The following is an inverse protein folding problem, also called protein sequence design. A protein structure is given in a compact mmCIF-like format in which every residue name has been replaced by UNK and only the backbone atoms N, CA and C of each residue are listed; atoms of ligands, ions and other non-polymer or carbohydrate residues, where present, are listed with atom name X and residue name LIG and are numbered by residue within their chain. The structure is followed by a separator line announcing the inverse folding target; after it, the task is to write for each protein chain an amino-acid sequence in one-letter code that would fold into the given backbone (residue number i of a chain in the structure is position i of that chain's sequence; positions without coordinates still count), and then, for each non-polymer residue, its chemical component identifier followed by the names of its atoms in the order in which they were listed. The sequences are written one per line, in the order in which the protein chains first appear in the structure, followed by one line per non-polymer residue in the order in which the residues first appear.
data_IF_331696597465
#
_entry.id   IF_331696597465
#
_cell.length_a   1.000
_cell.length_b   1.000
_cell.length_c   1.000
_cell.angle_alpha   90.00
_cell.angle_beta   90.00
_cell.angle_gamma   90.00
#
_symmetry.space_group_name_H-M   'P 1'
#
loop_
_entity.id
_entity.type
_entity.pdbx_description
1 polymer ?
#
# COMPACT_ATOMS: atom_id res chain seq x y z
N UNK A 1 -11.25 -52.70 36.76
CA UNK A 1 -10.33 -51.32 36.91
C UNK A 1 -9.44 -51.01 35.79
N UNK A 2 -9.04 -51.47 34.82
CA UNK A 2 -8.01 -51.53 34.01
C UNK A 2 -8.72 -50.63 32.56
N UNK A 3 -9.98 -51.19 32.10
CA UNK A 3 -10.81 -50.48 31.03
C UNK A 3 -10.97 -49.14 31.04
N UNK A 4 -11.28 -48.39 32.27
CA UNK A 4 -11.57 -47.31 32.63
C UNK A 4 -10.17 -46.22 32.48
N UNK A 5 -9.12 -46.77 33.15
CA UNK A 5 -7.91 -45.75 32.50
C UNK A 5 -7.19 -45.71 31.33
N UNK A 6 -7.57 -46.82 30.48
CA UNK A 6 -6.99 -46.59 28.90
C UNK A 6 -8.29 -45.62 28.43
N UNK A 7 -9.36 -45.93 29.03
CA UNK A 7 -10.34 -44.81 28.21
C UNK A 7 -10.08 -43.46 28.27
N UNK A 8 -9.50 -42.71 29.63
CA UNK A 8 -9.06 -41.44 29.90
C UNK A 8 -7.83 -41.32 29.23
N UNK A 9 -6.49 -42.27 29.05
CA UNK A 9 -5.53 -42.02 28.16
C UNK A 9 -6.03 -41.51 26.83
N UNK A 10 -6.63 -42.11 26.26
CA UNK A 10 -7.25 -42.48 24.82
C UNK A 10 -7.64 -40.98 24.49
N UNK A 11 -8.79 -40.92 25.47
CA UNK A 11 -9.21 -39.36 25.45
C UNK A 11 -8.49 -37.78 25.65
N UNK A 12 -7.17 -38.07 26.60
CA UNK A 12 -6.33 -37.03 26.57
C UNK A 12 -5.54 -37.43 25.71
N UNK A 13 -4.86 -38.16 24.44
CA UNK A 13 -4.28 -38.13 23.00
C UNK A 13 -5.11 -37.31 22.06
N UNK A 14 -6.32 -37.85 21.95
CA UNK A 14 -7.25 -36.86 21.38
C UNK A 14 -8.11 -35.23 21.60
N UNK A 15 -7.61 -34.68 22.96
CA UNK A 15 -8.26 -33.44 23.04
C UNK A 15 -7.17 -32.42 22.05
N UNK A 16 -7.92 -31.85 21.40
CA UNK A 16 -7.44 -31.14 20.45
C UNK A 16 -6.53 -29.97 21.10
N UNK A 17 -5.41 -30.01 20.80
CA UNK A 17 -4.41 -29.25 21.12
C UNK A 17 -4.80 -27.38 20.99
N UNK A 18 -5.25 -27.28 22.44
CA UNK A 18 -5.70 -25.76 23.32
C UNK A 18 -5.12 -24.32 21.76
N UNK A 19 -5.95 -24.42 20.98
CA UNK A 19 -5.10 -23.54 20.11
C UNK A 19 -4.99 -22.13 20.93
N UNK A 20 -3.79 -21.77 20.89
CA UNK A 20 -3.09 -20.41 21.41
C UNK A 20 -3.75 -19.39 21.19
N UNK A 21 -4.22 -18.56 22.16
CA UNK A 21 -4.97 -17.43 22.57
C UNK A 21 -4.76 -16.09 21.65
N UNK A 22 -5.13 -15.91 20.59
CA UNK A 22 -4.89 -14.82 19.09
C UNK A 22 -3.83 -13.93 20.18
N UNK A 23 -3.15 -13.37 20.07
CA UNK A 23 -2.30 -12.41 20.23
C UNK A 23 -2.87 -10.83 20.74
N UNK A 24 -3.12 -10.41 21.72
CA UNK A 24 -3.59 -9.41 22.32
C UNK A 24 -3.15 -8.10 21.08
N UNK A 25 -3.98 -7.33 20.81
CA UNK A 25 -2.85 -5.57 20.17
C UNK A 25 -2.82 -5.03 21.09
N UNK A 26 -1.36 -5.12 20.89
CA UNK A 26 -0.33 -4.35 21.95
C UNK A 26 -1.14 -2.90 22.24
N UNK A 27 -0.45 -2.03 23.08
CA UNK A 27 -1.45 -0.69 23.43
C UNK A 27 -0.96 0.34 22.49
N UNK A 28 0.14 0.31 22.00
CA UNK A 28 0.78 1.25 20.54
C UNK A 28 -0.03 1.58 19.44
N UNK A 29 -0.99 0.05 19.80
CA UNK A 29 -1.75 0.17 18.17
C UNK A 29 -3.02 0.26 18.49
N UNK A 30 -2.80 1.81 18.62
CA UNK A 30 -4.54 2.65 18.68
C UNK A 30 -4.83 3.49 17.51
N UNK A 31 -6.23 3.04 17.15
CA UNK A 31 -6.92 3.96 15.95
C UNK A 31 -7.57 5.02 16.44
N UNK A 32 -7.95 6.20 16.00
CA UNK A 32 -9.05 7.13 16.18
C UNK A 32 -10.87 6.53 15.45
N UNK A 33 -11.47 6.20 16.16
CA UNK A 33 -12.75 6.16 15.79
C UNK A 33 -13.15 7.10 14.34
N UNK A 34 -13.91 6.49 13.69
CA UNK A 34 -14.85 7.29 12.21
C UNK A 34 -15.93 7.94 12.62
N UNK A 35 -15.63 9.08 13.58
CA UNK A 35 -17.08 9.40 14.09
C UNK A 35 -17.22 10.74 13.98
N UNK A 36 -16.19 11.37 13.05
CA UNK A 36 -16.07 12.89 12.75
C UNK A 36 -17.09 13.34 11.56
N UNK A 37 -17.43 14.65 11.59
CA UNK A 37 -18.09 15.28 10.72
C UNK A 37 -17.41 15.05 9.36
N UNK A 38 -15.91 15.36 9.18
CA UNK A 38 -15.41 15.63 8.04
C UNK A 38 -15.03 14.20 7.07
N UNK A 39 -15.39 12.93 8.38
CA UNK A 39 -15.33 11.42 7.96
C UNK A 39 -16.61 11.27 7.27
N UNK A 40 -17.54 11.63 7.75
CA UNK A 40 -19.16 11.54 7.48
C UNK A 40 -19.55 12.23 5.81
N UNK A 41 -18.89 13.62 5.61
CA UNK A 41 -18.44 14.16 4.23
C UNK A 41 -17.82 13.40 3.36
N UNK A 42 -17.11 13.48 3.88
CA UNK A 42 -16.14 12.56 2.91
C UNK A 42 -16.59 11.61 2.17
N UNK A 43 -16.92 9.88 3.13
CA UNK A 43 -17.86 9.27 3.14
C UNK A 43 -18.97 9.06 2.14
N UNK A 44 -19.72 9.96 2.40
CA UNK A 44 -20.81 10.89 1.05
C UNK A 44 -20.60 11.18 -0.19
N UNK A 45 -19.63 11.61 0.08
CA UNK A 45 -19.04 12.27 -1.41
C UNK A 45 -18.69 10.73 -2.31
N UNK A 46 -17.52 10.36 -1.79
CA UNK A 46 -17.47 8.74 -2.18
C UNK A 46 -18.48 8.26 -2.61
N UNK A 47 -19.33 7.75 -2.00
CA UNK A 47 -20.93 7.59 -2.51
C UNK A 47 -21.47 7.70 -3.47
N UNK A 48 -21.78 9.39 -3.75
CA UNK A 48 -22.29 9.92 -4.56
C UNK A 48 -21.87 9.37 -5.84
N UNK A 49 -20.57 9.92 -5.80
CA UNK A 49 -19.61 9.76 -6.64
C UNK A 49 -19.49 8.19 -7.41
N UNK A 50 -19.93 6.94 -6.53
CA UNK A 50 -19.75 5.85 -6.82
C UNK A 50 -18.13 5.30 -6.79
N UNK A 51 -17.37 5.95 -6.29
CA UNK A 51 -16.02 5.35 -5.94
C UNK A 51 -15.46 5.09 -4.93
N UNK A 52 -14.95 3.69 -5.43
CA UNK A 52 -14.24 2.99 -4.23
C UNK A 52 -13.11 3.48 -3.34
N UNK A 53 -12.66 3.22 -2.22
CA UNK A 53 -11.63 3.78 -1.81
C UNK A 53 -10.61 2.30 -0.84
N UNK A 54 -9.74 2.42 -0.91
CA UNK A 54 -8.98 1.45 -0.23
C UNK A 54 -8.85 1.85 1.32
N UNK A 55 -9.13 2.96 1.64
CA UNK A 55 -9.28 2.92 3.31
C UNK A 55 -10.68 2.16 3.99
N UNK A 56 -11.39 1.68 2.58
CA UNK A 56 -12.84 1.36 3.32
C UNK A 56 -12.28 0.06 2.90
N UNK A 57 -12.24 -0.86 1.39
CA UNK A 57 -11.96 -1.74 1.17
C UNK A 57 -10.64 -3.05 2.01
N UNK A 58 -9.54 -2.24 2.15
CA UNK A 58 -8.14 -2.48 3.22
C UNK A 58 -9.15 -3.08 4.39
N UNK A 59 -10.24 -1.80 5.14
CA UNK A 59 -10.20 -2.19 6.93
C UNK A 59 -9.17 -0.65 7.29
N UNK A 60 -8.95 0.22 6.74
CA UNK A 60 -7.36 1.07 6.77
C UNK A 60 -8.07 0.80 8.79
N UNK A 61 -6.85 1.22 9.38
CA UNK A 61 -7.00 1.69 10.86
C UNK A 61 -7.02 2.96 10.90
N UNK A 62 -6.22 3.61 10.12
CA UNK A 62 -6.11 5.28 9.69
C UNK A 62 -7.25 6.17 9.11
N UNK A 63 -8.59 5.30 8.89
CA UNK A 63 -9.48 5.91 7.80
C UNK A 63 -10.39 7.19 8.57
N UNK A 64 -10.45 7.05 10.42
CA UNK A 64 -10.76 7.87 11.17
C UNK A 64 -10.25 9.42 11.08
N UNK A 65 -8.47 9.01 11.02
CA UNK A 65 -8.25 10.46 11.11
C UNK A 65 -7.95 10.95 8.99
N UNK A 66 -7.77 10.22 8.38
CA UNK A 66 -7.46 10.86 7.26
C UNK A 66 -8.62 11.26 6.67
N UNK A 67 -9.81 10.50 6.85
CA UNK A 67 -11.25 11.59 6.04
C UNK A 67 -11.89 12.60 6.89
N UNK A 68 -11.08 12.81 8.45
CA UNK A 68 -11.69 14.07 8.57
C UNK A 68 -10.47 14.67 8.54
N UNK A 69 -9.78 14.85 7.81
CA UNK A 69 -8.99 15.32 7.15
C UNK A 69 -9.25 15.97 5.63
N UNK A 70 -10.21 15.54 4.93
CA UNK A 70 -10.84 14.59 4.16
C UNK A 70 -9.29 13.87 2.96
N UNK A 71 -8.58 13.11 3.38
CA UNK A 71 -7.58 12.47 2.47
C UNK A 71 -8.15 11.41 2.47
N UNK A 72 -8.41 11.12 1.19
CA UNK A 72 -8.93 9.46 0.78
C UNK A 72 -7.88 9.31 -0.39
N UNK A 73 -7.57 7.62 -0.17
CA UNK A 73 -6.64 6.85 -1.31
C UNK A 73 -7.88 6.57 -2.14
N UNK A 74 -7.86 6.77 -3.08
CA UNK A 74 -9.13 6.26 -4.30
C UNK A 74 -8.44 5.23 -4.91
N UNK A 75 -9.42 4.22 -4.88
CA UNK A 75 -9.22 2.89 -5.57
C UNK A 75 -9.62 2.83 -7.20
N UNK A 76 -9.31 3.07 -8.22
CA UNK A 76 -9.91 2.67 -9.62
C UNK A 76 -10.18 1.28 -10.14
N UNK A 77 -10.65 1.40 -11.31
CA UNK A 77 -10.84 -0.49 -11.77
C UNK A 77 -11.78 -1.16 -11.12
N UNK A 78 -12.63 -0.48 -9.97
CA UNK A 78 -13.80 -1.55 -8.77
C UNK A 78 -13.00 -1.86 -7.88
N UNK A 79 -14.04 -2.79 -7.47
CA UNK A 79 -13.62 -3.17 -6.03
C UNK A 79 -13.22 -4.51 -6.18
N UNK A 80 -13.00 -5.14 -7.20
CA UNK A 80 -13.12 -6.51 -7.29
C UNK A 80 -11.16 -6.86 -7.74
N UNK A 81 -10.63 -7.78 -7.36
CA UNK A 81 -9.36 -7.97 -7.93
C UNK A 81 -8.87 -9.38 -8.33
N UNK A 82 -8.00 -9.42 -9.37
CA UNK A 82 -8.05 -10.37 -9.78
C UNK A 82 -6.84 -11.31 -9.41
N UNK A 83 -6.45 -11.08 -7.90
CA UNK A 83 -5.80 -11.60 -7.04
C UNK A 83 -5.66 -11.92 -5.43
N UNK A 84 -5.12 -12.76 -5.14
CA UNK A 84 -5.65 -13.50 -4.27
C UNK A 84 -4.85 -13.21 -2.63
N UNK A 85 -3.73 -11.87 -2.49
CA UNK A 85 -3.29 -11.91 -2.05
C UNK A 85 -3.46 -12.09 -0.28
N UNK A 86 -2.79 -12.77 0.36
CA UNK A 86 -3.44 -13.43 1.78
C UNK A 86 -3.08 -12.65 3.06
N UNK A 87 -2.54 -11.05 2.49
CA UNK A 87 -2.98 -9.97 3.65
C UNK A 87 -3.88 -8.85 3.34
N UNK A 88 -4.56 -9.15 2.48
CA UNK A 88 -5.39 -7.96 1.70
C UNK A 88 -6.93 -8.18 1.56
N UNK A 89 -7.64 -7.41 2.14
CA UNK A 89 -8.77 -7.74 2.48
C UNK A 89 -10.28 -6.97 1.45
N UNK A 90 -9.46 -6.60 0.40
CA UNK A 90 -10.04 -6.62 -1.26
C UNK A 90 -10.43 -7.78 -1.84
N UNK A 91 -11.95 -7.32 -1.98
CA UNK A 91 -12.99 -8.61 -2.23
C UNK A 91 -11.90 -9.27 -3.96
N UNK A 92 -11.88 -10.74 -3.90
CA UNK A 92 -11.64 -11.00 -4.78
C UNK A 92 -12.04 -12.20 -6.03
N UNK A 93 -12.19 -11.88 -7.08
CA UNK A 93 -13.06 -12.73 -8.40
C UNK A 93 -12.98 -12.01 -9.73
N UNK A 94 -13.85 -12.16 -10.42
CA UNK A 94 -14.42 -11.79 -11.59
C UNK A 94 -14.91 -10.48 -11.40
N UNK A 95 -13.84 -9.23 -12.23
CA UNK A 95 -14.52 -7.74 -12.26
C UNK A 95 -15.48 -7.47 -12.75
N UNK A 96 -15.78 -6.21 -12.42
CA UNK A 96 -16.93 -5.80 -13.29
C UNK A 96 -16.20 -4.91 -14.63
N UNK A 97 -17.03 -4.44 -15.61
CA UNK A 97 -16.75 -3.66 -17.36
C UNK A 97 -15.95 -2.26 -16.38
N UNK A 98 -14.98 -1.83 -16.52
CA UNK A 98 -14.11 -0.76 -16.25
C UNK A 98 -15.08 0.25 -16.35
N UNK A 99 -15.78 1.55 -15.62
CA UNK A 99 -16.47 2.68 -15.73
C UNK A 99 -16.02 3.30 -16.52
N UNK A 100 -16.26 4.15 -17.45
CA UNK A 100 -15.85 5.10 -18.45
C UNK A 100 -15.85 6.68 -17.75
N UNK A 101 -16.76 6.53 -16.83
CA UNK A 101 -16.51 7.63 -15.86
C UNK A 101 -16.46 7.78 -14.84
N UNK A 102 -15.45 6.97 -14.51
CA UNK A 102 -14.47 7.02 -12.98
C UNK A 102 -13.52 7.86 -13.36
N UNK A 103 -12.94 8.14 -13.98
CA UNK A 103 -11.92 9.41 -14.50
C UNK A 103 -12.50 10.54 -13.91
N UNK A 104 -13.66 10.96 -14.71
CA UNK A 104 -14.40 12.49 -13.97
C UNK A 104 -15.13 12.47 -12.59
N UNK A 105 -15.61 11.25 -12.23
CA UNK A 105 -15.72 11.13 -11.04
C UNK A 105 -14.62 11.29 -9.70
N UNK A 106 -13.07 10.59 -9.79
CA UNK A 106 -12.09 10.91 -9.28
C UNK A 106 -12.13 12.50 -9.35
N UNK A 107 -11.37 13.32 -10.76
CA UNK A 107 -11.40 14.52 -11.05
C UNK A 107 -12.66 15.31 -9.79
N UNK A 108 -13.73 14.94 -9.84
CA UNK A 108 -14.90 15.44 -9.59
C UNK A 108 -14.68 16.08 -7.81
N UNK A 109 -14.40 14.31 -7.24
CA UNK A 109 -14.02 14.20 -6.10
C UNK A 109 -12.77 14.94 -5.32
N UNK A 110 -11.66 15.12 -6.13
CA UNK A 110 -10.57 15.93 -5.54
C UNK A 110 -10.83 17.19 -5.60
N UNK A 111 -11.72 18.26 -6.70
CA UNK A 111 -11.83 19.31 -6.81
C UNK A 111 -12.61 19.69 -5.30
N UNK A 112 -13.84 18.99 -5.37
CA UNK A 112 -14.59 19.46 -4.24
C UNK A 112 -13.98 18.96 -2.29
N UNK A 113 -13.36 17.89 -2.33
CA UNK A 113 -12.55 18.16 -1.65
C UNK A 113 -11.49 18.49 -1.05
N UNK A 114 -10.76 19.84 -2.54
CA UNK A 114 -10.08 20.65 -2.26
C UNK A 114 -8.44 20.22 -2.06
N UNK A 115 -8.40 19.09 -2.62
CA UNK A 115 -7.30 18.15 -2.22
C UNK A 115 -5.85 18.90 -3.04
N UNK A 116 -4.91 18.94 -2.36
CA UNK A 116 -4.02 19.43 -2.76
C UNK A 116 -3.10 18.47 -2.99
N UNK A 117 -3.01 17.04 -2.62
CA UNK A 117 -2.53 15.87 -2.80
C UNK A 117 -3.55 14.64 -3.07
N UNK A 118 -3.53 14.13 -4.02
CA UNK A 118 -4.31 12.77 -4.08
C UNK A 118 -3.71 11.31 -4.49
N UNK A 119 -4.41 10.42 -3.72
CA UNK A 119 -3.27 9.00 -3.95
C UNK A 119 -4.73 8.45 -4.55
N UNK A 120 -3.77 7.75 -6.19
CA UNK A 120 -4.69 6.94 -6.39
C UNK A 120 -4.52 5.63 -6.88
N UNK A 121 -5.02 4.13 -6.31
CA UNK A 121 -4.92 2.82 -6.13
C UNK A 121 -5.52 2.20 -7.31
N UNK A 122 -5.07 0.98 -7.59
CA UNK A 122 -6.04 -0.13 -8.25
C UNK A 122 -6.17 -1.22 -7.93
N UNK A 123 -6.71 -2.29 -7.72
CA UNK A 123 -7.03 -3.48 -7.89
C UNK A 123 -6.39 -3.75 -9.27
N UNK A 124 -5.89 -5.34 -9.14
CA UNK A 124 -5.11 -6.31 -10.00
C UNK A 124 -6.26 -6.27 -11.11
N UNK A 125 -5.99 -6.12 -12.22
CA UNK A 125 -7.41 -6.46 -13.54
C UNK A 125 -5.97 -7.05 -14.38
N UNK A 126 -5.78 -8.29 -13.94
CA UNK A 126 -4.85 -9.08 -14.93
C UNK A 126 -5.65 -9.77 -16.06
N UNK A 127 -6.95 -9.37 -15.95
CA UNK A 127 -8.01 -9.61 -17.19
C UNK A 127 -8.04 -8.67 -18.67
N UNK A 128 -7.40 -7.33 -17.84
CA UNK A 128 -7.32 -6.72 -18.96
C UNK A 128 -5.97 -6.80 -20.06
N UNK A 129 -5.77 -6.35 -21.14
CA UNK A 129 -4.91 -6.46 -22.11
C UNK A 129 -3.68 -5.63 -21.88
N UNK A 130 -3.90 -4.55 -20.84
CA UNK A 130 -3.20 -3.63 -20.24
C UNK A 130 -2.53 -3.34 -18.89
N UNK A 131 -3.58 -4.50 -18.40
CA UNK A 131 -3.83 -4.47 -17.16
C UNK A 131 -4.16 -3.41 -16.35
N UNK A 132 -4.80 -2.68 -16.86
CA UNK A 132 -5.55 -1.41 -16.46
C UNK A 132 -4.71 -0.18 -16.53
N UNK A 133 -3.36 0.00 -17.04
CA UNK A 133 -2.86 1.35 -17.50
C UNK A 133 -3.24 2.20 -18.10
N UNK A 134 -4.12 2.27 -18.90
CA UNK A 134 -4.84 3.59 -19.54
C UNK A 134 -5.97 3.99 -18.94
N UNK A 135 -6.48 3.91 -17.77
CA UNK A 135 -7.42 4.09 -16.81
C UNK A 135 -6.90 5.22 -15.69
N UNK A 136 -5.25 4.16 -15.74
CA UNK A 136 -5.02 5.58 -14.50
C UNK A 136 -4.17 6.65 -15.69
N UNK A 137 -3.89 6.66 -16.76
CA UNK A 137 -3.50 7.67 -17.74
C UNK A 137 -4.69 8.40 -17.50
N UNK A 138 -5.80 8.36 -17.86
CA UNK A 138 -7.12 9.06 -18.08
C UNK A 138 -7.76 9.57 -16.56
N UNK A 139 -6.94 9.18 -15.50
CA UNK A 139 -7.30 9.23 -14.20
C UNK A 139 -6.80 10.80 -14.06
N UNK A 140 -5.42 10.54 -14.57
CA UNK A 140 -4.33 11.49 -14.19
C UNK A 140 -4.55 12.43 -15.23
N UNK A 141 -5.04 12.58 -16.48
CA UNK A 141 -5.49 13.86 -17.40
C UNK A 141 -6.59 13.85 -17.04
N UNK A 142 -8.01 13.80 -16.48
CA UNK A 142 -8.96 14.15 -15.98
C UNK A 142 -8.91 15.17 -14.68
N UNK A 143 -7.67 14.28 -13.80
CA UNK A 143 -7.34 15.23 -12.58
C UNK A 143 -6.43 16.87 -13.07
N UNK A 144 -5.44 16.46 -13.92
CA UNK A 144 -4.36 17.27 -14.60
C UNK A 144 -5.71 18.92 -14.85
N UNK A 145 -6.62 18.16 -15.67
CA UNK A 145 -7.34 19.31 -16.69
C UNK A 145 -8.50 20.20 -15.39
N UNK A 146 -9.07 19.56 -14.52
CA UNK A 146 -9.65 20.02 -13.14
C UNK A 146 -9.57 20.25 -12.19
N UNK A 147 -8.20 20.04 -11.80
CA UNK A 147 -7.21 20.29 -10.40
C UNK A 147 -5.59 20.22 -10.68
N UNK A 148 -5.62 21.10 -11.58
CA UNK A 148 -4.11 21.44 -12.34
C UNK A 148 -3.00 21.32 -11.02
N UNK A 149 -3.39 21.65 -10.03
CA UNK A 149 -2.22 22.09 -9.30
C UNK A 149 -2.14 20.89 -7.93
N UNK A 150 -3.32 20.38 -8.05
CA UNK A 150 -3.08 18.74 -7.68
C UNK A 150 -1.85 17.88 -7.33
N UNK A 151 -0.84 17.70 -6.59
CA UNK A 151 0.06 16.50 -7.04
C UNK A 151 -0.80 15.28 -6.76
N UNK A 152 -0.14 14.44 -7.63
CA UNK A 152 -0.77 13.31 -8.23
C UNK A 152 -0.14 11.90 -7.67
N UNK A 153 -0.29 11.44 -6.74
CA UNK A 153 0.20 9.94 -6.32
C UNK A 153 -0.62 8.94 -7.13
N UNK A 154 0.69 7.90 -7.75
CA UNK A 154 -0.30 6.48 -8.18
C UNK A 154 0.23 5.40 -6.87
N UNK A 155 -0.80 4.57 -6.71
CA UNK A 155 -0.22 3.30 -6.53
C UNK A 155 -0.58 2.56 -7.33
N UNK A 156 0.38 1.40 -8.44
CA UNK A 156 -0.06 0.22 -9.06
C UNK A 156 0.15 -0.87 -8.91
N UNK A 157 -0.17 -2.05 -9.41
CA UNK A 157 0.00 -3.49 -9.35
C UNK A 157 1.05 -3.39 -9.93
N UNK A 158 1.59 -4.70 -10.22
CA UNK A 158 3.04 -4.84 -11.01
C UNK A 158 2.68 -4.92 -12.38
N UNK A 159 1.29 -4.87 -13.27
CA UNK A 159 0.89 -4.98 -14.74
C UNK A 159 1.53 -6.16 -14.89
N UNK A 160 1.63 -7.50 -14.06
CA UNK A 160 2.71 -8.67 -14.82
C UNK A 160 3.37 -8.72 -15.99
N UNK A 161 3.26 -9.03 -16.89
CA UNK A 161 4.18 -9.29 -18.68
C UNK A 161 3.69 -7.98 -18.81
N UNK A 162 3.09 -7.17 -18.29
CA UNK A 162 2.84 -5.80 -19.80
C UNK A 162 3.31 -4.72 -18.82
N UNK A 163 4.11 -5.02 -18.11
CA UNK A 163 4.85 -3.89 -16.81
C UNK A 163 5.96 -2.54 -17.83
N UNK A 164 6.38 -2.64 -18.92
CA UNK A 164 7.10 -1.90 -19.17
C UNK A 164 6.36 -1.10 -20.32
N UNK A 165 5.40 -1.90 -21.09
CA UNK A 165 4.52 -0.88 -21.70
C UNK A 165 3.74 -0.40 -20.96
N UNK A 166 2.78 -0.49 -19.50
CA UNK A 166 1.96 -0.02 -18.81
C UNK A 166 2.58 1.09 -18.11
N UNK A 167 4.29 0.97 -17.93
CA UNK A 167 5.06 2.24 -17.16
C UNK A 167 5.13 3.09 -18.14
N UNK A 168 5.84 2.88 -19.38
CA UNK A 168 5.63 4.06 -20.42
C UNK A 168 4.97 4.77 -20.58
N UNK A 169 3.18 4.53 -20.74
CA UNK A 169 1.93 5.12 -20.78
C UNK A 169 1.93 6.03 -19.59
N UNK A 170 1.62 5.54 -18.69
CA UNK A 170 1.70 6.28 -17.25
C UNK A 170 2.72 7.57 -16.90
N UNK A 171 3.95 6.97 -17.13
CA UNK A 171 4.90 7.62 -17.10
C UNK A 171 4.84 9.44 -17.96
N UNK A 172 4.42 8.92 -19.13
CA UNK A 172 3.99 9.81 -20.35
C UNK A 172 2.96 10.79 -19.80
N UNK A 173 1.78 10.07 -19.25
CA UNK A 173 0.68 10.86 -18.54
C UNK A 173 1.31 11.70 -17.20
N UNK A 174 2.82 11.72 -16.91
CA UNK A 174 3.13 12.61 -15.78
C UNK A 174 2.54 12.86 -14.11
N UNK A 175 1.96 11.86 -13.34
CA UNK A 175 1.89 11.78 -11.80
C UNK A 175 3.49 12.14 -11.17
N UNK A 176 3.36 13.24 -10.09
CA UNK A 176 4.20 13.49 -9.63
C UNK A 176 5.02 12.46 -8.84
N UNK A 177 4.82 11.27 -7.99
CA UNK A 177 5.02 10.07 -7.07
C UNK A 177 4.45 8.42 -8.14
N UNK A 178 5.45 8.17 -8.27
CA UNK A 178 5.53 6.41 -8.90
C UNK A 178 5.18 5.68 -7.50
N UNK A 179 4.40 4.89 -6.86
CA UNK A 179 4.68 3.57 -5.70
C UNK A 179 3.79 2.88 -6.19
N UNK A 180 4.99 1.54 -6.10
CA UNK A 180 4.30 0.33 -6.39
C UNK A 180 5.24 -0.36 -4.97
N UNK A 181 4.38 -1.16 -4.05
CA UNK A 181 4.56 -1.79 -2.66
C UNK A 181 5.53 -3.35 -3.28
N UNK A 182 6.35 -3.14 -2.48
CA UNK A 182 7.00 -4.83 -2.35
C UNK A 182 6.10 -5.92 -1.28
N UNK A 183 5.56 -5.15 -0.27
CA UNK A 183 4.33 -5.60 0.66
C UNK A 183 5.70 -6.31 1.63
N UNK A 184 6.39 -7.56 1.25
CA UNK A 184 6.98 -8.73 2.08
C UNK A 184 8.64 -8.78 1.46
N UNK A 185 9.58 -9.45 2.25
CA UNK A 185 10.40 -9.93 1.88
C UNK A 185 10.06 -11.02 0.37
N UNK A 186 11.49 -11.61 0.04
CA UNK A 186 11.07 -12.74 -1.11
C UNK A 186 10.30 -13.96 -0.63
N UNK A 187 10.87 -14.13 0.57
CA UNK A 187 10.85 -16.06 0.76
C UNK A 187 9.37 -16.29 0.74
N UNK A 188 8.54 -14.95 1.31
CA UNK A 188 7.24 -15.05 1.93
C UNK A 188 6.42 -14.69 0.73
N UNK A 189 6.57 -14.02 -0.36
CA UNK A 189 5.72 -14.17 -1.58
C UNK A 189 5.12 -15.40 -2.00
N UNK A 190 5.66 -16.24 -2.21
CA UNK A 190 4.58 -17.30 -2.28
C UNK A 190 3.30 -17.59 -1.37
N UNK A 191 3.39 -17.35 -0.24
CA UNK A 191 2.47 -17.50 0.47
C UNK A 191 1.64 -16.10 0.99
N UNK A 192 2.73 -15.17 1.10
CA UNK A 192 1.74 -13.88 1.27
C UNK A 192 1.40 -13.11 -0.27
N UNK A 193 1.99 -13.33 -1.25
CA UNK A 193 1.58 -12.79 -2.35
C UNK A 193 1.84 -13.20 -3.97
N UNK A 194 0.98 -14.62 -3.48
CA UNK A 194 1.20 -15.43 -4.60
C UNK A 194 1.24 -15.24 -6.15
N UNK A 195 0.31 -14.15 -6.37
CA UNK A 195 0.26 -13.05 -7.88
C UNK A 195 0.99 -12.91 -8.57
N UNK A 196 1.93 -12.41 -7.45
CA UNK A 196 3.30 -11.49 -7.74
C UNK A 196 4.88 -12.24 -7.42
N UNK A 197 5.65 -11.32 -8.09
CA UNK A 197 6.96 -11.95 -8.05
C UNK A 197 7.82 -10.47 -7.71
N UNK A 198 8.69 -10.68 -6.48
CA UNK A 198 9.72 -10.00 -6.25
C UNK A 198 10.51 -8.87 -6.93
N UNK A 199 11.44 -9.81 -7.66
CA UNK A 199 12.63 -8.82 -8.82
C UNK A 199 11.33 -8.22 -10.26
N UNK A 200 10.05 -8.96 -10.18
CA UNK A 200 9.47 -7.96 -11.59
C UNK A 200 8.82 -6.53 -10.63
N UNK A 201 8.53 -6.56 -9.49
CA UNK A 201 8.33 -5.70 -8.76
C UNK A 201 9.66 -4.26 -8.54
N UNK A 202 10.32 -4.86 -8.67
CA UNK A 202 11.96 -4.34 -8.18
C UNK A 202 12.15 -3.50 -9.79
N UNK A 203 12.14 -4.22 -11.05
CA UNK A 203 12.28 -4.00 -12.23
C UNK A 203 11.45 -2.86 -12.63
N UNK A 204 10.16 -3.38 -12.52
CA UNK A 204 8.84 -2.04 -12.53
C UNK A 204 9.57 -0.77 -12.44
N UNK A 205 9.62 -0.56 -10.62
CA UNK A 205 10.44 0.14 -9.96
C UNK A 205 11.47 1.38 -10.65
N UNK A 206 12.59 0.23 -11.19
CA UNK A 206 13.48 0.75 -11.83
C UNK A 206 13.48 1.35 -13.16
N UNK A 207 12.32 0.69 -14.15
CA UNK A 207 11.75 1.51 -15.77
C UNK A 207 11.42 2.62 -15.08
N UNK A 208 10.13 2.96 -14.05
CA UNK A 208 10.22 4.14 -13.77
C UNK A 208 10.86 5.16 -14.21
N UNK A 209 12.34 4.77 -12.93
CA UNK A 209 13.78 6.01 -12.79
C UNK A 209 14.39 5.97 -13.94
N UNK A 210 14.79 5.09 -14.75
CA UNK A 210 15.13 4.55 -16.41
C UNK A 210 14.39 5.69 -17.09
N UNK A 211 13.15 5.79 -17.06
CA UNK A 211 12.20 6.59 -18.01
C UNK A 211 12.08 8.16 -17.47
N UNK A 212 12.04 8.28 -16.28
CA UNK A 212 11.88 9.44 -15.86
C UNK A 212 12.65 9.73 -14.62
N UNK A 213 13.87 10.01 -14.97
CA UNK A 213 15.00 10.16 -13.47
C UNK A 213 14.28 10.95 -12.53
N UNK A 214 13.54 11.97 -12.70
CA UNK A 214 13.16 13.52 -11.92
C UNK A 214 11.85 12.97 -10.94
N UNK A 215 11.38 11.65 -11.54
CA UNK A 215 10.25 11.27 -10.91
C UNK A 215 10.03 10.92 -9.58
N UNK A 216 9.39 11.31 -8.34
CA UNK A 216 9.93 10.58 -7.04
C UNK A 216 9.21 9.25 -7.35
N UNK A 217 9.89 7.94 -6.78
CA UNK A 217 9.86 6.66 -6.70
C UNK A 217 9.15 6.10 -5.33
N UNK A 218 8.41 5.50 -4.78
CA UNK A 218 8.59 4.87 -3.63
C UNK A 218 7.66 3.51 -3.53
N UNK A 219 7.78 3.05 -2.27
CA UNK A 219 7.58 1.18 -2.51
C UNK A 219 7.28 1.10 -0.32
N UNK A 220 6.75 0.17 -0.36
CA UNK A 220 6.28 0.21 1.18
C UNK A 220 6.46 -1.95 1.21
N UNK A 221 6.96 -1.57 3.17
CA UNK A 221 6.65 -3.59 2.70
C UNK A 221 5.93 -3.46 4.01
N UNK A 222 5.38 -4.39 4.50
CA UNK A 222 4.91 -4.65 6.19
C UNK A 222 5.79 -5.99 6.84
N UNK A 223 5.94 -5.74 8.08
CA UNK A 223 6.29 -6.24 9.07
C UNK A 223 5.53 -7.38 9.93
N UNK A 224 6.00 -8.36 10.77
CA UNK A 224 5.45 -8.81 11.46
C UNK A 224 4.62 -9.76 10.69
N UNK A 225 5.13 -10.65 9.36
CA UNK A 225 4.36 -11.56 8.63
C UNK A 225 5.11 -12.80 8.92
N UNK A 226 6.67 -12.83 9.42
CA UNK A 226 7.32 -13.89 10.13
C UNK A 226 8.80 -13.65 9.04
N UNK A 227 9.14 -12.22 8.40
CA UNK A 227 10.20 -12.11 7.84
C UNK A 227 11.25 -11.83 8.96
N UNK A 228 12.40 -12.09 8.44
CA UNK A 228 13.80 -11.97 9.81
C UNK A 228 14.40 -10.80 9.30
N UNK A 229 15.19 -9.94 10.41
CA UNK A 229 15.44 -8.51 10.90
C UNK A 229 16.17 -8.44 9.04
N UNK A 230 17.24 -9.42 8.76
CA UNK A 230 18.16 -9.13 7.74
C UNK A 230 17.66 -9.32 6.49
N UNK A 231 16.51 -10.01 6.54
CA UNK A 231 15.96 -10.29 5.11
C UNK A 231 15.15 -8.71 5.15
N UNK A 232 14.47 -8.25 5.67
CA UNK A 232 14.58 -6.06 5.58
C UNK A 232 15.26 -5.68 5.41
N UNK A 233 16.60 -5.52 5.61
CA UNK A 233 17.52 -4.81 5.39
C UNK A 233 18.10 -5.19 3.78
N UNK A 234 17.83 -6.29 3.48
CA UNK A 234 18.44 -6.49 1.89
C UNK A 234 16.92 -6.58 1.08
N UNK A 235 15.92 -6.61 1.61
CA UNK A 235 14.95 -5.49 1.03
C UNK A 235 15.34 -4.18 0.49
N UNK A 236 15.26 -3.51 1.46
CA UNK A 236 16.07 -1.94 1.80
C UNK A 236 17.62 -1.61 0.55
N UNK A 237 18.03 -2.68 0.57
CA UNK A 237 19.12 -2.73 -0.88
C UNK A 237 18.96 -3.19 -1.97
N UNK A 238 17.43 -3.73 -2.07
CA UNK A 238 16.82 -4.12 -3.62
C UNK A 238 16.18 -3.16 -3.83
N UNK A 239 15.68 -2.04 -3.29
CA UNK A 239 15.06 -1.04 -3.25
C UNK A 239 15.80 0.16 -3.81
N UNK A 240 16.79 0.20 -3.01
CA UNK A 240 17.65 1.54 -3.41
C UNK A 240 18.52 1.25 -4.69
N UNK A 241 19.01 -0.08 -4.52
CA UNK A 241 19.23 -0.56 -6.54
C UNK A 241 18.39 -0.56 -7.24
N UNK A 242 17.08 -0.56 -7.05
CA UNK A 242 15.61 0.11 -8.10
C UNK A 242 15.93 1.70 -7.88
N UNK A 243 16.35 2.53 -7.26
CA UNK A 243 16.30 4.07 -7.22
C UNK A 243 15.07 4.53 -6.01
N UNK A 244 14.15 3.30 -5.51
CA UNK A 244 13.31 3.86 -4.92
C UNK A 244 13.95 5.32 -3.86
N UNK A 245 13.14 6.48 -4.15
CA UNK A 245 12.87 7.37 -2.75
C UNK A 245 13.12 7.33 -1.62
N UNK A 246 11.78 6.76 -1.65
CA UNK A 246 10.70 7.07 -0.12
C UNK A 246 10.65 5.68 0.10
N UNK A 247 10.58 5.07 1.30
CA UNK A 247 10.60 3.80 2.31
C UNK A 247 9.26 4.55 2.77
N UNK A 248 7.94 3.69 2.69
CA UNK A 248 7.13 3.41 3.77
C UNK A 248 7.01 1.92 4.28
N UNK A 249 6.95 1.63 5.60
CA UNK A 249 6.87 0.69 6.59
C UNK A 249 6.12 0.72 7.71
N UNK A 250 5.26 -0.79 7.60
CA UNK A 250 3.98 -1.17 8.68
C UNK A 250 3.79 -1.76 9.09
N UNK A 251 3.05 -2.25 10.43
CA UNK A 251 2.82 -2.94 11.03
C UNK A 251 1.76 -3.99 9.93
N UNK A 252 1.93 -5.10 9.51
CA UNK A 252 0.50 -5.65 9.33
C UNK A 252 0.00 -6.53 10.39
N UNK A 253 -1.42 -5.84 9.87
CA UNK A 253 -2.52 -5.94 10.81
C UNK A 253 -3.47 -7.33 10.57
N UNK A 254 -3.81 -8.11 10.94
CA UNK A 254 -4.68 -9.37 10.19
C UNK A 254 -6.02 -8.77 10.00
N UNK A 255 -6.94 -8.50 8.68
CA UNK A 255 -7.81 -8.09 8.76
C UNK A 255 -9.12 -9.26 8.75
N UNK A 256 -9.05 -10.49 8.76
CA UNK A 256 -10.11 -11.38 9.37
C UNK A 256 -9.32 -12.49 9.45
N UNK A 257 -9.27 -13.33 10.09
CA UNK A 257 -9.45 -15.04 10.40
C UNK A 257 -8.51 -15.70 9.11
N UNK A 258 -9.32 -15.48 7.99
CA UNK A 258 -9.07 -16.36 6.68
C UNK A 258 -7.57 -15.37 5.77
N UNK A 259 -6.87 -14.20 6.79
CA UNK A 259 -6.01 -14.07 6.50
C UNK A 259 -4.81 -14.07 6.76
N UNK A 260 -3.27 -13.63 6.45
CA UNK A 260 -1.92 -14.27 7.14
C UNK A 260 -2.59 -14.02 8.45
N UNK A 261 -1.62 -14.67 9.59
CA UNK A 261 -1.58 -14.76 10.49
C UNK A 261 -0.45 -12.88 11.06
N UNK A 262 -0.79 -12.87 12.49
CA UNK A 262 0.63 -11.83 12.62
C UNK A 262 1.22 -12.51 13.27
N UNK A 263 2.66 -12.75 12.97
CA UNK A 263 3.45 -13.83 13.51
C UNK A 263 4.19 -12.59 14.83
N UNK A 264 4.79 -11.45 14.66
CA UNK A 264 4.98 -10.66 15.89
C UNK A 264 4.06 -8.63 15.64
N UNK A 265 4.01 -8.77 16.40
CA UNK A 265 3.78 -7.08 16.46
C UNK A 265 5.02 -6.42 16.83
N UNK A 266 5.51 -6.08 16.17
CA UNK A 266 6.90 -5.10 16.06
C UNK A 266 7.00 -3.89 16.59
N UNK A 267 7.79 -3.88 17.97
CA UNK A 267 7.94 -2.36 18.69
C UNK A 267 8.11 -1.48 17.81
N UNK A 268 7.31 -0.52 18.42
CA UNK A 268 8.22 1.06 18.01
C UNK A 268 9.19 1.31 18.22
N UNK A 269 10.18 1.14 19.03
CA UNK A 269 11.43 1.30 18.92
C UNK A 269 12.30 -0.25 17.75
N UNK A 270 12.08 -1.08 17.31
CA UNK A 270 12.46 -1.73 16.06
C UNK A 270 12.33 -0.98 15.00
N UNK A 271 10.81 -0.12 15.33
CA UNK A 271 10.48 0.68 13.82
C UNK A 271 11.73 1.74 14.06
N UNK A 272 11.81 2.79 14.81
CA UNK A 272 13.19 3.80 14.61
C UNK A 272 14.44 3.40 13.93
N UNK A 273 14.28 2.13 14.84
CA UNK A 273 16.37 0.85 14.17
C UNK A 273 16.02 0.57 12.28
N UNK A 274 14.94 0.43 12.58
CA UNK A 274 14.35 0.39 10.80
C UNK A 274 14.41 1.58 9.79
N UNK A 275 14.06 2.71 10.51
CA UNK A 275 14.14 4.01 9.63
C UNK A 275 15.63 4.33 10.07
N UNK A 276 15.97 4.28 10.79
CA UNK A 276 17.59 4.59 10.81
C UNK A 276 18.29 4.15 9.85
N UNK A 277 18.21 2.51 9.88
CA UNK A 277 18.90 1.80 8.92
C UNK A 277 18.77 2.56 7.11
N UNK A 278 16.87 2.32 7.31
CA UNK A 278 16.97 3.16 5.50
C UNK A 278 17.38 4.20 5.55
N UNK A 279 17.95 5.29 6.50
CA UNK A 279 18.59 6.43 5.88
C UNK A 279 19.81 6.53 5.88
N UNK A 280 20.04 5.76 6.75
CA UNK A 280 21.68 4.91 6.41
C UNK A 280 22.08 4.25 5.23
N UNK A 281 21.14 3.89 4.17
CA UNK A 281 20.96 3.93 2.87
C UNK A 281 21.00 4.47 1.77
N UNK A 282 20.51 5.97 2.84
CA UNK A 282 20.29 6.60 1.60
C UNK A 282 18.79 6.88 1.02
N UNK A 283 17.99 6.64 1.67
CA UNK A 283 16.40 6.86 1.15
C UNK A 283 16.06 8.28 1.54
N UNK A 284 16.17 9.16 0.66
CA UNK A 284 15.42 10.43 0.84
C UNK A 284 14.51 10.60 1.67
N UNK A 285 13.32 9.66 1.98
CA UNK A 285 12.27 9.63 2.75
C UNK A 285 12.30 8.41 3.89
N UNK A 286 11.62 8.33 4.62
CA UNK A 286 11.31 6.97 5.84
C UNK A 286 10.19 7.81 6.49
N UNK A 287 9.40 6.86 6.18
CA UNK A 287 8.00 6.75 6.92
C UNK A 287 7.65 4.60 7.83
N UNK A 288 8.52 5.24 8.85
CA UNK A 288 8.38 3.85 9.57
C UNK A 288 7.25 3.66 10.96
N UNK A 289 6.51 3.77 11.24
CA UNK A 289 5.48 2.86 12.65
C UNK A 289 4.78 1.70 12.64
N UNK A 290 4.13 1.90 13.80
CA UNK A 290 2.81 0.49 13.82
C UNK A 290 1.92 0.68 12.69
N UNK A 291 1.41 2.22 12.53
CA UNK A 291 0.14 2.08 12.09
C UNK A 291 0.64 3.44 10.55
N UNK A 292 1.56 3.30 10.47
CA UNK A 292 2.33 3.70 8.64
C UNK A 292 1.54 2.81 7.76
N UNK A 293 1.29 3.51 6.83
CA UNK A 293 0.57 2.85 5.45
C UNK A 293 1.31 3.84 4.65
N UNK A 294 0.76 3.22 2.92
CA UNK A 294 1.21 3.69 2.34
C UNK A 294 0.94 5.08 1.33
N UNK A 295 -0.17 5.51 1.64
CA UNK A 295 -0.95 7.08 1.68
C UNK A 295 -1.17 7.87 2.74
N UNK A 296 -0.72 7.24 4.25
CA UNK A 296 -0.75 7.61 5.03
C UNK A 296 0.29 8.70 5.22
N UNK A 297 0.27 10.28 5.35
CA UNK A 297 0.41 11.93 5.28
C UNK A 297 1.17 11.68 4.09
N UNK A 298 0.89 11.49 2.98
CA UNK A 298 1.37 11.32 1.53
C UNK A 298 1.63 12.86 1.38
N UNK A 299 0.36 13.75 1.42
CA UNK A 299 1.29 14.93 0.69
C UNK A 299 1.98 15.57 1.58
N UNK A 300 1.82 15.62 3.35
CA UNK A 300 3.43 15.94 3.90
C UNK A 300 4.41 15.18 3.59
N UNK A 301 4.49 14.38 3.20
CA UNK A 301 5.78 13.67 3.25
C UNK A 301 6.36 13.97 1.49
N UNK A 302 5.19 13.82 0.50
CA UNK A 302 5.67 14.92 -0.36
C UNK A 302 6.71 16.30 -0.66
N UNK A 303 6.04 16.96 0.48
CA UNK A 303 6.96 18.39 0.51
C UNK A 303 7.89 18.15 1.22
N UNK A 304 8.05 16.93 2.03
CA UNK A 304 9.33 16.60 2.72
C UNK A 304 10.20 16.27 1.75
N UNK A 305 9.72 15.68 0.29
CA UNK A 305 10.66 14.92 -0.22
C UNK A 305 11.07 16.01 -1.41
N UNK A 306 10.51 16.93 -1.60
CA UNK A 306 10.63 18.04 -2.16
C UNK A 306 11.61 18.55 -1.79
N UNK A 307 11.90 18.78 -0.58
CA UNK A 307 12.32 20.03 0.38
C UNK A 307 14.04 19.14 0.28
N UNK A 308 13.92 17.97 0.58
CA UNK A 308 14.69 16.68 0.87
C UNK A 308 15.97 16.74 -0.76
N UNK A 309 14.90 16.90 -1.94
CA UNK A 309 15.59 16.58 -3.40
C UNK A 309 16.47 18.14 -3.44
N UNK A 310 16.23 19.39 -2.74
CA UNK A 310 16.47 20.38 -3.02
C UNK A 310 17.71 20.76 -2.36
N UNK A 311 17.68 20.29 -1.38
CA UNK A 311 19.00 20.10 -0.55
C UNK A 311 19.91 19.63 -1.02
N UNK A 312 19.96 18.13 -1.91
CA UNK A 312 20.84 17.31 -2.14
C UNK A 312 21.37 18.22 -3.12
N UNK A 313 20.51 18.73 -4.36
CA UNK A 313 21.20 19.17 -5.16
C UNK A 313 21.60 20.94 -5.11
N UNK A 314 21.29 21.42 -4.11
CA UNK A 314 22.15 22.63 -3.61
C UNK A 314 23.47 22.26 -3.28
N UNK A 315 23.79 21.23 -2.72
CA UNK A 315 24.54 20.62 -1.75
C UNK A 315 26.02 19.93 -3.10
N UNK A 316 25.22 19.52 -3.98
CA UNK A 316 25.92 18.94 -5.50
C UNK A 316 26.91 20.10 -6.12
N UNK A 317 26.16 21.15 -6.17
CA UNK A 317 26.28 22.38 -6.86
C UNK A 317 27.19 23.38 -5.89
N UNK A 318 27.64 23.17 -4.61
CA UNK A 318 28.39 24.19 -3.86
C UNK A 318 29.76 23.04 -3.67
#
# INVERSE_FOLDING_TARGET
MARAESNRYLRAMNAPAAVPPKPRKPDWIRVKAPVSEGYHQTRRLMRELNLATVCEEAACPNIGECWTKKHATVMILGDTCTRACAFCNVKTGMPRPVDPLEPEHVATAAAELGLEHIVITSVDRDDLPDGGARQFVKVIEALRKRTPSTTIEILTPDFRNKSEAAVEEIVAAGPDVYNHNLETVPRLYPTIRPGARYYASLRLLESVKRKAPHMFTKSGVMVGLGEQRLEVHQVMDDMRSAGVDFLTMGQYLQPTPRHAKVEEFVTPKAFDAYAAIARAKGFLLVAASPLTRSSYHAGDDFKKMQAARNAVLERSNA
#
